data_IF_588703369247
#
_entry.id   IF_588703369247
#
_cell.length_a   1.000
_cell.length_b   1.000
_cell.length_c   1.000
_cell.angle_alpha   90.00
_cell.angle_beta   90.00
_cell.angle_gamma   90.00
#
_symmetry.space_group_name_H-M   'P 1'
#
loop_
_entity.id
_entity.type
_entity.pdbx_description
1 polymer ?
#
# COMPACT_ATOMS: atom_id res chain seq x y z
N UNK A 1 7.84 8.75 7.27
CA UNK A 1 9.63 10.04 6.88
C UNK A 1 9.16 9.88 5.23
N UNK A 2 9.05 8.51 4.52
CA UNK A 2 8.97 8.75 3.25
C UNK A 2 7.79 9.54 2.73
N UNK A 3 6.18 9.55 3.14
CA UNK A 3 5.53 10.30 2.93
C UNK A 3 5.48 11.97 3.17
N UNK A 4 5.94 12.31 3.86
CA UNK A 4 6.57 13.48 5.09
C UNK A 4 7.27 14.32 3.63
N UNK A 5 8.26 13.69 3.28
CA UNK A 5 9.54 14.05 2.18
C UNK A 5 8.61 14.34 0.72
N UNK A 6 7.96 13.29 0.75
CA UNK A 6 7.02 13.38 -0.66
C UNK A 6 6.41 14.43 -1.10
N UNK A 7 5.39 14.86 0.42
CA UNK A 7 4.52 16.19 0.66
C UNK A 7 5.26 17.00 0.36
N UNK A 8 6.73 17.34 1.36
CA UNK A 8 6.96 18.61 1.05
C UNK A 8 7.25 18.74 -0.06
N UNK A 9 7.79 17.92 -1.08
CA UNK A 9 8.42 18.06 -2.01
C UNK A 9 7.37 18.62 -3.32
N UNK A 10 6.03 18.43 -3.42
CA UNK A 10 5.40 18.99 -4.12
C UNK A 10 3.93 19.92 -3.52
N UNK A 11 4.59 20.25 -2.22
CA UNK A 11 3.66 21.25 -1.87
C UNK A 11 2.31 21.30 -1.00
N UNK A 12 1.79 19.62 -0.60
CA UNK A 12 1.27 19.14 0.12
C UNK A 12 1.65 19.37 1.63
N UNK A 13 0.54 19.25 2.21
CA UNK A 13 0.39 19.14 4.07
C UNK A 13 1.64 17.50 4.53
N UNK A 14 3.30 17.88 4.50
CA UNK A 14 3.89 17.08 4.87
C UNK A 14 3.47 15.81 6.51
N UNK A 15 2.59 16.79 7.20
CA UNK A 15 2.62 16.67 8.96
C UNK A 15 1.13 15.90 8.55
N UNK A 16 0.18 15.98 7.86
CA UNK A 16 -0.64 15.35 7.97
C UNK A 16 -0.49 13.87 6.72
N UNK A 17 0.51 14.20 6.01
CA UNK A 17 0.56 12.70 5.09
C UNK A 17 1.34 11.97 6.00
N UNK A 18 2.33 12.07 6.79
CA UNK A 18 2.95 11.77 8.47
C UNK A 18 2.09 11.10 9.04
N UNK A 19 1.35 11.90 9.51
CA UNK A 19 0.19 11.45 10.51
C UNK A 19 -0.58 10.39 9.85
N UNK A 20 -1.10 10.38 8.85
CA UNK A 20 -2.07 9.74 7.57
C UNK A 20 -0.96 8.51 7.77
N UNK A 21 0.55 8.28 7.57
CA UNK A 21 0.97 7.11 7.86
C UNK A 21 1.34 6.19 8.34
N UNK A 22 1.23 7.11 10.04
CA UNK A 22 1.49 6.10 11.50
C UNK A 22 0.19 5.47 11.37
N UNK A 23 -1.59 5.91 10.90
CA UNK A 23 -2.92 5.13 11.29
C UNK A 23 -3.04 4.36 10.23
N UNK A 24 -2.56 4.53 9.06
CA UNK A 24 -2.82 3.56 7.64
C UNK A 24 -3.28 1.99 8.16
N UNK A 25 -2.60 1.52 8.75
CA UNK A 25 -2.15 0.40 8.88
C UNK A 25 -2.68 -0.08 10.18
N UNK A 26 -3.45 0.60 11.00
CA UNK A 26 -3.74 0.02 12.61
C UNK A 26 -4.61 -0.91 12.73
N UNK A 27 -5.26 -1.56 11.75
CA UNK A 27 -6.00 -2.69 10.98
C UNK A 27 -5.88 -4.03 11.18
N UNK A 28 -4.53 -3.69 11.09
CA UNK A 28 -3.64 -5.19 10.83
C UNK A 28 -3.63 -5.59 12.82
N UNK A 29 -3.81 -4.50 13.39
CA UNK A 29 -3.84 -4.81 15.15
C UNK A 29 -5.43 -5.99 15.32
N UNK A 30 -5.75 -6.55 14.41
CA UNK A 30 -6.70 -6.99 14.76
C UNK A 30 -6.61 -8.28 14.23
N UNK A 31 -5.44 -8.74 13.47
CA UNK A 31 -5.07 -10.14 13.38
C UNK A 31 -3.41 -10.11 12.69
N UNK A 32 -2.53 -9.42 13.72
CA UNK A 32 -1.48 -9.38 13.09
C UNK A 32 -0.41 -10.25 12.29
N UNK A 33 -0.53 -11.57 12.96
CA UNK A 33 -0.42 -13.07 12.27
C UNK A 33 0.04 -13.22 10.80
N UNK A 34 -0.91 -12.65 10.38
CA UNK A 34 -0.95 -12.84 8.92
C UNK A 34 -0.83 -11.69 8.12
N UNK A 35 0.26 -10.71 8.71
CA UNK A 35 0.65 -9.78 8.11
C UNK A 35 2.34 -9.77 8.17
N UNK A 36 3.04 -9.95 7.28
CA UNK A 36 4.36 -10.44 7.21
C UNK A 36 5.63 -9.82 7.85
N UNK A 37 5.34 -8.87 8.06
CA UNK A 37 6.20 -7.70 8.93
C UNK A 37 6.38 -8.37 10.33
N UNK A 38 5.10 -9.08 10.84
CA UNK A 38 4.94 -9.90 12.54
C UNK A 38 5.12 -10.80 12.47
N UNK A 39 5.26 -11.32 11.35
CA UNK A 39 5.99 -12.98 11.42
C UNK A 39 7.27 -13.55 11.64
N UNK A 40 8.26 -11.98 11.39
CA UNK A 40 9.49 -12.22 11.35
C UNK A 40 10.49 -12.49 13.13
N UNK A 41 9.26 -12.27 14.08
CA UNK A 41 9.45 -11.95 15.63
C UNK A 41 9.41 -13.97 16.55
N UNK A 42 8.60 -14.72 15.47
CA UNK A 42 8.53 -15.93 16.23
C UNK A 42 8.86 -17.50 15.61
N UNK A 43 9.69 -17.31 15.00
CA UNK A 43 9.48 -18.54 13.73
C UNK A 43 7.86 -18.95 13.46
N UNK A 44 7.11 -18.23 13.88
CA UNK A 44 5.69 -18.36 13.49
C UNK A 44 5.50 -18.64 11.84
N UNK A 45 4.83 -19.85 11.87
CA UNK A 45 4.92 -20.64 10.45
C UNK A 45 3.25 -19.54 9.89
N UNK A 46 4.04 -19.22 8.28
CA UNK A 46 2.38 -17.99 7.79
C UNK A 46 1.34 -18.76 7.85
N UNK A 47 0.34 -18.34 8.40
CA UNK A 47 -1.25 -18.82 8.10
C UNK A 47 -1.82 -18.87 7.37
N UNK A 48 -0.99 -17.99 6.37
CA UNK A 48 -1.61 -18.28 4.71
C UNK A 48 -1.64 -19.54 3.79
N UNK A 49 -0.43 -20.51 4.85
CA UNK A 49 0.08 -21.88 4.23
C UNK A 49 -1.76 -22.68 3.80
N UNK A 50 -2.14 -22.43 5.46
CA UNK A 50 -3.74 -23.16 5.30
C UNK A 50 -4.95 -22.63 4.74
N UNK A 51 -4.75 -21.40 4.42
CA UNK A 51 -5.51 -20.93 3.56
C UNK A 51 -5.45 -21.10 1.90
N UNK A 52 -7.09 -21.18 1.12
CA UNK A 52 -7.03 -20.71 -0.30
C UNK A 52 -7.17 -19.51 -0.38
N UNK A 53 -6.51 -18.86 -1.51
CA UNK A 53 -5.80 -17.50 -1.75
C UNK A 53 -7.19 -16.61 -1.86
N UNK A 54 -8.85 -16.87 -1.92
CA UNK A 54 -9.53 -16.22 -1.46
C UNK A 54 -9.56 -16.11 -0.44
N UNK A 55 -9.43 -16.87 0.54
CA UNK A 55 -9.85 -16.59 2.01
C UNK A 55 -8.41 -15.79 2.22
N UNK A 56 -7.17 -16.04 2.02
CA UNK A 56 -5.93 -15.16 2.41
C UNK A 56 -6.67 -13.84 2.40
N UNK A 57 -6.68 -13.60 0.90
CA UNK A 57 -6.93 -12.32 0.48
C UNK A 57 -8.18 -11.41 1.38
N UNK A 58 -9.57 -11.81 1.64
CA UNK A 58 -10.65 -11.78 2.57
C UNK A 58 -9.93 -11.09 3.79
N UNK A 59 -8.85 -11.90 4.75
CA UNK A 59 -7.99 -11.33 5.23
C UNK A 59 -7.36 -10.88 5.27
N UNK A 60 -6.78 -9.99 4.40
CA UNK A 60 -5.63 -9.55 4.27
C UNK A 60 -6.43 -7.99 4.36
N UNK A 61 -7.71 -8.01 2.77
CA UNK A 61 -8.13 -6.89 3.03
C UNK A 61 -9.31 -6.35 4.17
N UNK A 62 -9.59 -7.04 4.87
CA UNK A 62 -10.40 -6.75 5.88
C UNK A 62 -9.27 -6.07 6.77
N UNK A 63 -7.96 -5.55 7.03
CA UNK A 63 -7.35 -4.44 7.98
C UNK A 63 -7.73 -3.16 7.33
N UNK A 64 -8.28 -2.79 6.27
CA UNK A 64 -8.87 -1.62 6.10
C UNK A 64 -10.29 -1.54 6.71
N UNK A 65 -11.38 -1.92 6.91
CA UNK A 65 -12.68 -1.77 7.38
C UNK A 65 -12.15 -1.96 9.14
N UNK A 66 -11.56 -3.16 9.41
CA UNK A 66 -11.05 -3.39 10.58
C UNK A 66 -10.39 -2.02 11.62
N UNK A 67 -9.57 -1.44 10.42
CA UNK A 67 -9.11 0.28 11.00
C UNK A 67 -10.13 1.46 11.31
N UNK A 68 -10.95 1.19 10.45
CA UNK A 68 -11.84 2.64 9.93
C UNK A 68 -12.66 1.91 11.44
N UNK A 69 -12.92 0.88 11.68
CA UNK A 69 -13.96 0.70 13.59
C UNK A 69 -12.81 1.10 14.26
N UNK A 70 -11.49 0.38 14.40
CA UNK A 70 -10.55 1.29 15.38
C UNK A 70 -10.73 2.21 15.42
N UNK A 71 -10.97 3.54 14.08
CA UNK A 71 -10.44 4.24 14.31
C UNK A 71 -11.37 5.56 14.60
N UNK A 72 -13.11 4.79 14.54
CA UNK A 72 -13.98 5.42 14.81
C UNK A 72 -14.21 5.13 16.83
N UNK A 73 -13.55 3.95 17.06
CA UNK A 73 -13.84 3.54 18.70
C UNK A 73 -12.77 4.40 19.53
N UNK A 74 -11.82 4.80 18.75
CA UNK A 74 -10.55 6.03 19.98
C UNK A 74 -10.91 7.27 19.21
N UNK A 75 -11.64 7.57 18.31
CA UNK A 75 -12.16 9.15 17.70
C UNK A 75 -11.13 9.40 17.15
N UNK A 76 -10.13 9.27 16.05
CA UNK A 76 -9.10 9.39 15.13
C UNK A 76 -10.31 9.95 13.86
N UNK A 77 -9.59 11.20 13.99
CA UNK A 77 -10.52 12.54 12.84
C UNK A 77 -10.88 11.92 11.35
N UNK A 78 -11.85 12.42 10.80
CA UNK A 78 -11.98 11.83 9.83
C UNK A 78 -11.14 11.74 8.21
N UNK A 79 -10.39 12.64 8.64
CA UNK A 79 -9.00 13.23 7.57
C UNK A 79 -7.79 12.32 7.55
N UNK A 80 -7.72 11.40 9.04
CA UNK A 80 -6.66 10.40 8.93
C UNK A 80 -7.46 9.27 8.55
N UNK A 81 -8.80 9.29 8.94
CA UNK A 81 -9.47 7.39 8.54
C UNK A 81 -9.49 7.80 7.00
N UNK A 82 -9.54 8.68 6.00
CA UNK A 82 -9.29 8.51 4.70
C UNK A 82 -8.22 7.29 4.41
N UNK A 83 -6.75 7.87 5.02
CA UNK A 83 -5.81 7.26 5.03
C UNK A 83 -5.89 5.92 4.71
N UNK A 84 -6.46 5.35 5.57
CA UNK A 84 -6.84 3.87 6.67
C UNK A 84 -7.58 3.06 4.97
N UNK A 85 -9.18 4.06 4.71
CA UNK A 85 -9.41 3.24 4.05
C UNK A 85 -9.19 3.79 2.01
N UNK A 86 -8.38 4.43 2.14
CA UNK A 86 -7.33 4.80 0.69
C UNK A 86 -6.13 4.12 0.13
N UNK A 87 -5.67 4.13 1.18
CA UNK A 87 -4.09 3.15 1.03
C UNK A 87 -3.75 2.58 -0.67
N UNK A 88 -5.00 1.65 -0.21
CA UNK A 88 -4.92 0.44 -1.16
C UNK A 88 -6.00 0.89 -2.39
N UNK A 89 -6.54 1.69 -2.33
CA UNK A 89 -7.91 1.66 -3.10
C UNK A 89 -8.62 0.64 -3.87
N UNK A 90 -8.53 0.59 -4.87
CA UNK A 90 -9.31 -0.65 -5.79
C UNK A 90 -8.22 -1.41 -6.32
N UNK A 91 -7.06 -1.50 -5.55
CA UNK A 91 -5.85 -2.03 -6.46
C UNK A 91 -6.21 -3.67 -6.09
N UNK A 92 -5.30 -4.36 -7.18
CA UNK A 92 -5.25 -6.03 -7.27
C UNK A 92 -4.62 -6.28 -5.65
N UNK A 93 -4.91 -7.58 -5.05
CA UNK A 93 -4.27 -8.19 -4.25
C UNK A 93 -2.89 -9.55 -5.17
N UNK A 94 -2.35 -8.91 -5.87
CA UNK A 94 -1.53 -9.39 -6.77
C UNK A 94 -1.10 -10.55 -6.66
N UNK A 95 -0.53 -11.02 -5.82
CA UNK A 95 0.31 -12.34 -4.88
C UNK A 95 -1.30 -13.09 -4.85
N UNK A 96 -2.17 -13.48 -4.35
CA UNK A 96 -3.14 -14.09 -3.82
C UNK A 96 -3.89 -14.45 -5.33
N UNK A 97 -4.31 -13.40 -6.24
CA UNK A 97 -4.68 -13.35 -7.67
C UNK A 97 -3.70 -14.58 -8.16
N UNK A 98 -2.50 -14.54 -8.58
CA UNK A 98 -1.68 -14.94 -8.83
C UNK A 98 -1.50 -16.42 -8.40
N UNK A 99 -1.62 -16.80 -7.21
CA UNK A 99 -1.95 -17.90 -6.26
C UNK A 99 -3.20 -18.73 -7.17
N UNK A 100 -4.54 -18.11 -7.21
CA UNK A 100 -5.28 -18.72 -7.66
C UNK A 100 -5.48 -18.77 -8.82
N UNK A 101 -5.24 -18.23 -9.74
CA UNK A 101 -4.82 -18.31 -11.03
C UNK A 101 -3.69 -19.57 -11.38
N UNK A 102 -2.71 -19.92 -10.68
CA UNK A 102 -1.67 -21.17 -10.72
C UNK A 102 -2.46 -22.56 -10.24
N UNK A 103 -3.63 -22.00 -9.38
CA UNK A 103 -3.90 -23.09 -8.81
C UNK A 103 -5.47 -23.91 -9.41
N UNK A 104 -5.73 -23.05 -10.16
CA UNK A 104 -7.29 -23.01 -10.82
C UNK A 104 -7.52 -22.74 -12.55
N UNK A 105 -6.54 -21.88 -13.31
CA UNK A 105 -6.74 -21.54 -14.10
C UNK A 105 -7.19 -20.01 -14.27
N UNK A 106 -6.58 -19.39 -14.98
CA UNK A 106 -6.98 -17.92 -15.47
C UNK A 106 -8.54 -17.74 -15.70
N UNK A 107 -8.80 -18.49 -16.77
CA UNK A 107 -10.30 -18.24 -17.15
C UNK A 107 -11.57 -19.21 -16.08
N UNK A 108 -10.74 -19.44 -14.82
CA UNK A 108 -11.93 -19.60 -13.82
C UNK A 108 -11.74 -18.97 -12.68
N UNK A 109 -10.89 -17.91 -12.52
CA UNK A 109 -10.59 -16.75 -11.47
C UNK A 109 -10.51 -15.36 -12.43
N UNK A 110 -12.33 -14.96 -11.67
CA UNK A 110 -12.66 -13.10 -11.86
C UNK A 110 -11.54 -12.78 -11.01
N UNK A 111 -10.75 -11.88 -11.19
CA UNK A 111 -9.84 -10.80 -10.99
C UNK A 111 -10.32 -9.96 -10.04
N UNK A 112 -11.88 -9.24 -9.98
CA UNK A 112 -12.70 -8.46 -9.36
C UNK A 112 -12.89 -8.87 -8.11
N UNK A 113 -12.99 -10.38 -7.61
CA UNK A 113 -12.70 -11.14 -6.40
C UNK A 113 -11.44 -10.75 -5.52
N UNK A 114 -10.48 -10.55 -6.05
CA UNK A 114 -9.13 -10.00 -5.63
C UNK A 114 -8.68 -8.64 -5.15
N UNK A 115 -9.72 -7.62 -5.74
CA UNK A 115 -9.34 -6.63 -5.60
C UNK A 115 -9.78 -5.62 -4.03
N UNK A 116 -8.89 -4.50 -3.94
CA UNK A 116 -9.39 -3.98 -2.49
C UNK A 116 -10.87 -3.27 -3.19
N UNK A 117 -11.78 -2.59 -2.01
CA UNK A 117 -13.13 -2.10 -2.29
C UNK A 117 -13.13 -0.67 -2.64
N UNK A 118 -11.85 -0.08 -2.14
CA UNK A 118 -11.38 1.02 -1.66
C UNK A 118 -12.32 2.08 -1.10
N UNK A 119 -12.67 3.37 -0.62
CA UNK A 119 -12.43 3.90 -2.07
C UNK A 119 -10.48 4.41 -2.70
N UNK A 120 -11.06 4.82 -3.77
CA UNK A 120 -9.34 5.83 -4.39
C UNK A 120 -8.97 6.43 -3.69
N UNK A 121 -7.69 7.04 -3.59
CA UNK A 121 -7.17 8.55 -3.02
C UNK A 121 -7.77 9.54 -4.28
N UNK A 122 -8.16 10.39 -3.11
CA UNK A 122 -9.22 11.86 -3.57
C UNK A 122 -8.39 12.69 -2.78
N UNK A 123 -7.21 12.95 -2.22
CA UNK A 123 -6.52 14.03 -1.62
C UNK A 123 -4.40 13.58 -2.43
N UNK A 124 -4.10 14.40 -2.29
CA UNK A 124 -2.28 14.14 -2.78
C UNK A 124 -1.63 13.30 -1.66
N UNK A 125 -2.25 13.59 -0.32
CA UNK A 125 -1.50 12.92 0.45
C UNK A 125 -2.02 11.78 0.91
N UNK A 126 -3.05 11.11 0.53
CA UNK A 126 -3.86 9.76 0.30
C UNK A 126 -3.04 9.27 -1.16
N UNK A 127 -2.95 9.57 -1.61
CA UNK A 127 -2.27 9.01 -3.21
C UNK A 127 -0.73 8.71 -2.98
N UNK A 128 0.35 9.74 -2.26
CA UNK A 128 1.70 9.46 -2.06
C UNK A 128 1.76 8.42 -0.91
N UNK A 129 0.44 8.41 -0.13
CA UNK A 129 0.75 6.97 1.19
C UNK A 129 0.68 6.00 0.23
N UNK A 130 -0.25 5.98 -0.78
CA UNK A 130 -0.58 4.43 -2.04
C UNK A 130 0.83 4.08 -2.51
N UNK A 131 1.33 4.79 -3.30
CA UNK A 131 2.87 5.10 -3.85
C UNK A 131 3.62 4.53 -2.57
N UNK A 132 3.49 5.38 -1.71
CA UNK A 132 4.76 5.05 -0.69
C UNK A 132 4.74 3.87 -0.09
N UNK A 133 3.77 2.94 0.28
CA UNK A 133 3.56 1.71 1.26
C UNK A 133 3.42 1.05 -0.38
N UNK A 134 3.60 0.89 -1.51
CA UNK A 134 3.64 -0.05 -2.41
C UNK A 134 5.34 -0.26 -2.66
N UNK A 135 5.77 1.28 -2.76
CA UNK A 135 7.50 1.44 -2.80
C UNK A 135 8.30 0.39 -1.13
N UNK A 136 7.76 0.55 -0.51
CA UNK A 136 8.32 0.11 1.11
C UNK A 136 8.19 -1.36 0.63
N UNK A 137 7.18 -1.55 0.28
CA UNK A 137 6.49 -3.38 0.27
C UNK A 137 7.39 -4.32 -0.74
N UNK A 138 7.46 -3.26 -1.80
CA UNK A 138 8.02 -3.90 -3.22
C UNK A 138 9.78 -3.78 -3.07
N UNK A 139 10.29 -2.98 -1.63
CA UNK A 139 12.07 -2.73 -1.82
C UNK A 139 12.44 -3.89 -0.67
N UNK A 140 11.28 -4.48 0.09
CA UNK A 140 11.69 -5.60 1.17
C UNK A 140 12.22 -7.15 0.02
N UNK A 141 12.07 -6.89 -1.33
CA UNK A 141 11.71 -8.18 -2.02
C UNK A 141 13.24 -7.42 -3.28
N UNK A 142 13.31 -6.67 -3.24
CA UNK A 142 14.49 -5.89 -4.32
C UNK A 142 15.97 -6.51 -3.77
N UNK A 143 16.57 -7.69 -4.66
CA UNK A 143 17.71 -7.78 -4.54
C UNK A 143 18.78 -7.26 -4.73
N UNK A 144 18.69 -5.97 -5.59
CA UNK A 144 19.79 -4.71 -6.29
C UNK A 144 19.31 -3.36 -5.56
N UNK A 145 19.99 -2.81 -4.70
CA UNK A 145 19.61 -1.92 -4.06
C UNK A 145 20.39 -0.79 -5.32
N UNK A 146 21.05 -0.64 -6.39
CA UNK A 146 21.52 0.25 -7.01
C UNK A 146 20.80 1.22 -7.36
N UNK A 147 20.99 2.31 -7.27
CA UNK A 147 19.91 3.54 -8.06
C UNK A 147 19.17 3.35 -9.17
N UNK A 148 19.34 2.59 -10.07
CA UNK A 148 18.82 2.27 -11.53
C UNK A 148 17.80 1.15 -11.19
N UNK A 149 18.16 0.12 -10.06
CA UNK A 149 17.25 -0.66 -9.89
C UNK A 149 16.09 -0.16 -8.99
N UNK A 150 16.18 0.87 -7.97
CA UNK A 150 15.04 1.32 -7.14
C UNK A 150 14.50 2.29 -7.90
N UNK A 151 15.05 3.28 -8.79
CA UNK A 151 14.67 4.23 -9.73
C UNK A 151 13.81 3.27 -10.76
N UNK A 152 13.93 2.08 -11.15
CA UNK A 152 13.08 1.67 -12.21
C UNK A 152 11.86 0.97 -11.32
N UNK A 153 12.05 0.30 -10.22
CA UNK A 153 11.38 -0.03 -9.14
C UNK A 153 10.14 1.00 -9.11
N UNK A 154 9.95 1.80 -8.30
CA UNK A 154 9.17 3.27 -8.23
C UNK A 154 8.63 3.76 -9.22
N UNK A 155 9.23 3.68 -10.52
CA UNK A 155 8.85 4.10 -11.85
C UNK A 155 7.82 3.65 -12.08
N UNK A 156 8.25 2.23 -12.23
CA UNK A 156 6.67 0.95 -12.52
C UNK A 156 5.76 1.27 -11.76
N UNK A 157 6.05 1.25 -10.70
CA UNK A 157 4.90 1.45 -9.45
C UNK A 157 3.75 2.45 -9.45
N UNK A 158 4.49 3.49 -9.95
CA UNK A 158 3.79 4.64 -10.42
C UNK A 158 2.94 4.58 -11.68
N UNK A 159 3.55 3.95 -12.85
CA UNK A 159 3.14 3.10 -13.91
C UNK A 159 2.28 2.31 -13.77
N UNK A 160 2.18 1.23 -12.93
CA UNK A 160 1.24 0.43 -12.96
C UNK A 160 -0.28 1.16 -12.18
N UNK A 161 0.05 1.83 -10.88
CA UNK A 161 -0.91 2.77 -10.42
C UNK A 161 -2.20 3.42 -11.61
N UNK A 162 -0.92 4.02 -12.31
CA UNK A 162 -1.84 5.23 -13.45
C UNK A 162 -2.53 4.46 -14.81
N UNK A 163 -2.27 3.31 -14.44
CA UNK A 163 -2.87 2.47 -15.86
C UNK A 163 -3.62 1.29 -14.73
N UNK A 164 -3.79 1.21 -13.97
CA UNK A 164 -4.91 0.96 -12.81
C UNK A 164 -5.99 1.88 -12.86
N UNK A 165 -5.88 3.00 -12.42
CA UNK A 165 -6.65 4.18 -13.01
C UNK A 165 -6.82 4.42 -11.07
N UNK A 166 -5.87 3.93 -10.59
CA UNK A 166 -5.82 4.20 -8.83
C UNK A 166 -6.15 5.15 -8.39
N UNK A 167 -5.37 6.58 -9.31
CA UNK A 167 -4.93 7.67 -9.04
C UNK A 167 -5.98 8.82 -9.86
N UNK A 168 -7.06 8.48 -10.30
CA UNK A 168 -7.74 9.18 -10.83
C UNK A 168 -8.32 9.97 -10.55
N UNK A 169 -8.97 9.85 -8.95
CA UNK A 169 -9.76 10.78 -8.03
C UNK A 169 -9.01 11.49 -7.24
N UNK A 170 -7.28 11.31 -7.45
CA UNK A 170 -6.57 12.36 -7.06
C UNK A 170 -5.85 13.59 -7.91
N UNK A 171 -6.00 14.88 -7.29
CA UNK A 171 -5.12 16.00 -7.38
C UNK A 171 -3.81 15.88 -7.93
N UNK A 172 -3.26 14.70 -8.50
CA UNK A 172 -1.99 14.96 -9.01
C UNK A 172 -1.60 14.97 -10.06
N UNK A 173 -1.06 15.88 -10.56
CA UNK A 173 -0.72 16.04 -11.81
C UNK A 173 0.67 15.25 -12.22
N UNK A 174 1.23 14.98 -13.39
CA UNK A 174 1.88 14.22 -13.95
C UNK A 174 3.90 14.64 -13.44
N UNK A 175 3.38 16.06 -13.16
CA UNK A 175 4.59 16.91 -12.43
C UNK A 175 5.11 16.55 -11.49
N UNK A 176 3.74 16.54 -10.45
CA UNK A 176 3.76 15.45 -8.94
C UNK A 176 3.96 14.23 -8.80
N UNK A 177 4.15 13.74 -9.59
CA UNK A 177 4.18 12.04 -9.71
C UNK A 177 5.93 12.02 -10.13
N UNK A 178 6.56 12.81 -10.89
CA UNK A 178 7.95 12.96 -11.24
C UNK A 178 8.19 13.31 -10.00
N UNK A 179 7.85 14.16 -9.26
CA UNK A 179 8.66 15.05 -8.25
C UNK A 179 8.62 13.88 -6.75
N UNK A 180 7.56 13.44 -6.43
CA UNK A 180 7.15 12.14 -5.68
C UNK A 180 8.56 10.67 -6.04
N UNK A 181 8.70 10.69 -7.33
CA UNK A 181 9.47 9.68 -7.77
C UNK A 181 10.95 9.49 -7.40
N UNK A 182 11.35 10.87 -7.57
CA UNK A 182 12.51 11.72 -6.65
C UNK A 182 12.93 11.56 -5.48
N UNK A 183 11.72 12.01 -4.89
CA UNK A 183 11.72 12.24 -3.00
C UNK A 183 11.71 10.86 -2.84
N UNK A 184 11.08 10.34 -3.29
CA UNK A 184 11.43 8.45 -2.67
C UNK A 184 12.50 7.74 -2.78
N UNK A 185 12.93 8.20 -4.36
CA UNK A 185 14.64 7.10 -4.41
C UNK A 185 15.47 8.16 -3.14
N UNK A 186 15.61 9.40 -3.15
CA UNK A 186 16.77 10.09 -2.58
C UNK A 186 16.40 9.33 -1.05
N UNK A 187 15.70 9.05 -0.44
CA UNK A 187 15.16 8.46 1.27
C UNK A 187 15.67 7.28 1.11
N UNK A 188 14.99 6.39 0.45
CA UNK A 188 15.59 4.67 0.65
C UNK A 188 16.78 4.36 0.88
N UNK A 189 18.19 5.10 0.47
CA UNK A 189 19.53 5.11 0.84
C UNK A 189 19.29 5.07 2.18
N UNK A 190 18.65 6.04 3.20
CA UNK A 190 18.71 6.25 4.32
C UNK A 190 18.32 5.75 5.01
N UNK A 191 17.23 4.59 5.09
CA UNK A 191 16.61 3.34 5.92
C UNK A 191 17.17 2.32 5.89
N UNK A 192 18.22 2.08 4.96
CA UNK A 192 18.79 0.60 4.80
C UNK A 192 20.40 0.47 5.32
N UNK A 193 20.16 1.63 6.74
CA UNK A 193 21.55 1.84 7.24
C UNK A 193 20.86 1.49 9.03
#
# INVERSE_FOLDING_TARGET
>A
NLCESAAEAIGADPILAKVGALYHDVGKLKRPLFFVENQTYGGIENPHNDLTPRLSKMVITAHTKDGIDLAKEYGIPPIIQNFITQHHGESLAGYFYTQAVQQEGKENVNEEQFRYTGPKPNMKETAILMIADSVESASRTLKDFSDESVDKMINKIITDKLNDGQLSDSPLTLKDLKTIAQALNKRDRKSVV
#
